data_IF_174320761602
#
_entry.id   IF_174320761602
#
_cell.length_a   1.000
_cell.length_b   1.000
_cell.length_c   1.000
_cell.angle_alpha   90.00
_cell.angle_beta   90.00
_cell.angle_gamma   90.00
#
_symmetry.space_group_name_H-M   'P 1'
#
loop_
_entity.id
_entity.type
_entity.pdbx_description
1 polymer ?
#
# COMPACT_ATOMS: atom_id res chain seq x y z
N UNK A 1 2.09 30.67 -14.20
CA UNK A 1 3.19 29.47 -13.41
C UNK A 1 3.11 29.65 -11.90
N UNK A 2 1.53 28.83 -11.15
CA UNK A 2 1.96 28.67 -10.02
C UNK A 2 1.88 27.48 -9.46
N UNK A 3 2.73 27.25 -8.69
CA UNK A 3 3.05 25.63 -8.37
C UNK A 3 2.03 24.52 -8.21
N UNK A 4 1.66 23.44 -9.33
CA UNK A 4 0.38 22.34 -8.90
C UNK A 4 1.44 21.50 -7.65
N UNK A 5 2.60 21.84 -7.43
CA UNK A 5 2.99 20.51 -6.41
C UNK A 5 2.94 21.19 -4.60
N UNK A 6 1.64 19.94 -4.21
CA UNK A 6 2.46 19.80 -3.06
C UNK A 6 3.82 20.20 -2.07
N UNK A 7 4.27 20.95 -1.36
CA UNK A 7 5.71 21.12 -0.74
C UNK A 7 5.78 19.40 -0.09
N UNK A 8 6.77 18.66 -0.73
CA UNK A 8 7.71 17.75 -0.08
C UNK A 8 8.02 17.64 1.40
N UNK A 9 7.91 18.31 1.82
CA UNK A 9 7.92 18.00 3.48
C UNK A 9 7.58 18.80 4.83
N UNK A 10 6.07 18.99 4.41
CA UNK A 10 4.54 19.52 5.22
C UNK A 10 4.71 17.94 5.93
N UNK A 11 5.16 18.59 7.38
CA UNK A 11 4.67 17.68 8.73
C UNK A 11 3.02 17.15 8.74
N UNK A 12 2.81 16.65 8.45
CA UNK A 12 1.80 15.71 8.40
C UNK A 12 1.06 15.64 9.73
N UNK A 13 2.03 15.35 10.80
CA UNK A 13 1.16 15.19 11.80
C UNK A 13 0.44 16.33 12.71
N UNK A 14 0.95 17.66 11.99
CA UNK A 14 0.39 18.74 12.43
C UNK A 14 -1.14 19.43 12.02
N UNK A 15 -1.42 18.54 10.98
CA UNK A 15 -2.62 18.76 9.88
C UNK A 15 -2.85 17.05 9.88
N UNK A 16 -3.06 16.34 11.18
CA UNK A 16 -3.70 15.03 11.19
C UNK A 16 -4.51 15.54 12.16
N UNK A 17 -5.79 14.90 12.85
CA UNK A 17 -6.94 14.98 13.10
C UNK A 17 -6.19 13.80 14.32
N UNK A 18 -6.11 14.30 16.09
CA UNK A 18 -5.15 13.56 16.55
C UNK A 18 -4.30 14.00 17.46
N UNK A 19 -3.18 15.01 15.93
CA UNK A 19 -1.91 15.09 16.44
C UNK A 19 -1.18 13.85 16.61
N UNK A 20 -0.07 13.69 17.35
CA UNK A 20 1.14 13.10 17.25
C UNK A 20 0.01 11.36 17.69
N UNK A 21 -0.88 11.54 18.47
CA UNK A 21 -1.68 10.82 18.66
C UNK A 21 -2.52 9.84 17.14
N UNK A 22 -2.74 10.83 16.63
CA UNK A 22 -3.57 10.37 15.14
C UNK A 22 -1.95 9.76 14.78
N UNK A 23 -1.46 10.40 14.36
CA UNK A 23 -0.01 9.99 13.50
C UNK A 23 0.38 8.39 13.88
N UNK A 24 0.76 8.85 14.85
CA UNK A 24 1.34 7.25 16.02
C UNK A 24 -0.44 5.72 15.19
N UNK A 25 -1.42 6.29 15.35
CA UNK A 25 -2.52 5.07 14.92
C UNK A 25 -2.07 4.69 13.43
N UNK A 26 -2.00 6.12 12.72
CA UNK A 26 -2.12 6.10 10.94
C UNK A 26 -0.81 5.01 10.37
N UNK A 27 0.18 4.74 11.34
CA UNK A 27 1.48 4.48 11.17
C UNK A 27 1.66 3.10 11.83
N UNK A 28 0.88 2.70 12.71
CA UNK A 28 0.31 1.29 13.60
C UNK A 28 -0.58 0.69 12.57
N UNK A 29 -1.45 1.46 12.20
CA UNK A 29 -2.55 1.10 10.80
C UNK A 29 -2.29 0.40 9.71
N UNK A 30 -0.54 1.14 9.10
CA UNK A 30 -0.03 0.99 7.58
C UNK A 30 0.33 -0.31 8.15
N UNK A 31 1.39 -0.71 9.59
CA UNK A 31 2.43 -1.46 9.96
C UNK A 31 1.51 -3.23 10.05
N UNK A 32 0.01 -2.73 10.22
CA UNK A 32 -0.65 -4.19 10.60
C UNK A 32 -1.28 -4.50 9.95
N UNK A 33 -1.06 -4.08 8.11
CA UNK A 33 -1.45 -4.27 6.93
C UNK A 33 -0.70 -5.18 6.47
N UNK A 34 0.83 -5.47 6.94
CA UNK A 34 1.43 -6.89 6.67
C UNK A 34 0.78 -8.38 6.77
N UNK A 35 0.00 -8.29 7.83
CA UNK A 35 -1.07 -9.42 8.07
C UNK A 35 -1.95 -10.06 7.17
N UNK A 36 -2.18 -8.62 6.01
CA UNK A 36 -2.96 -8.66 4.48
C UNK A 36 -2.68 -10.01 3.81
N UNK A 37 -1.56 -10.13 3.09
CA UNK A 37 -1.25 -11.36 2.62
C UNK A 37 -1.14 -12.77 2.84
N UNK A 38 -0.63 -12.67 4.76
CA UNK A 38 -1.15 -13.74 5.41
C UNK A 38 -2.43 -14.04 5.62
N UNK A 39 -3.10 -13.70 5.79
CA UNK A 39 -4.49 -13.64 6.39
C UNK A 39 -5.39 -14.71 4.94
N UNK A 40 -4.39 -13.41 3.56
CA UNK A 40 -5.16 -14.10 2.30
C UNK A 40 -4.72 -15.28 1.73
N UNK A 41 -3.89 -15.35 1.96
CA UNK A 41 -3.21 -16.74 1.16
C UNK A 41 -2.95 -17.86 2.01
N UNK A 42 -3.27 -17.78 3.54
CA UNK A 42 -3.23 -18.92 4.63
C UNK A 42 -4.44 -19.07 4.98
N UNK A 43 -5.33 -17.99 4.71
CA UNK A 43 -7.07 -18.25 5.50
C UNK A 43 -7.96 -17.87 4.83
N UNK A 44 -7.51 -17.17 3.53
CA UNK A 44 -8.82 -16.54 2.51
C UNK A 44 -9.88 -17.63 2.22
N UNK A 45 -9.28 -19.16 1.76
CA UNK A 45 -10.37 -20.04 1.39
C UNK A 45 -11.04 -20.19 3.23
N UNK A 46 -10.78 -20.17 4.03
CA UNK A 46 -11.59 -20.19 5.26
C UNK A 46 -12.50 -18.78 5.51
N UNK A 47 -11.80 -17.96 5.50
CA UNK A 47 -12.64 -16.81 5.62
C UNK A 47 -13.93 -16.75 4.84
N UNK A 48 -13.65 -16.54 3.36
CA UNK A 48 -14.82 -16.59 2.27
C UNK A 48 -15.45 -17.69 2.31
N UNK A 49 -16.04 -18.68 2.83
CA UNK A 49 -16.71 -20.02 3.11
C UNK A 49 -17.34 -19.16 4.17
N UNK A 50 -16.57 -18.78 4.87
CA UNK A 50 -18.12 -17.90 6.38
C UNK A 50 -19.02 -17.39 5.93
N UNK A 51 -19.48 -16.39 4.24
CA UNK A 51 -20.26 -15.85 3.46
C UNK A 51 -19.93 -16.64 2.14
N UNK A 52 -20.04 -18.07 2.11
CA UNK A 52 -20.28 -18.60 0.67
C UNK A 52 -20.13 -18.16 0.13
N UNK A 53 -19.01 -17.06 -0.38
CA UNK A 53 -17.68 -16.63 -1.20
C UNK A 53 -16.51 -17.36 -1.52
N UNK A 54 -15.83 -17.23 -2.90
CA UNK A 54 -14.47 -17.45 -2.89
C UNK A 54 -14.34 -16.52 -2.62
N UNK A 55 -12.43 -16.68 -2.40
CA UNK A 55 -11.45 -15.88 -2.02
C UNK A 55 -11.58 -14.15 -2.66
N UNK A 56 -11.29 -14.69 -4.46
CA UNK A 56 -11.71 -13.22 -4.88
C UNK A 56 -13.04 -12.46 -4.45
N UNK A 57 -14.37 -13.05 -5.10
CA UNK A 57 -15.49 -12.47 -4.42
C UNK A 57 -15.28 -12.01 -3.18
N UNK A 58 -14.70 -12.38 -1.77
CA UNK A 58 -14.57 -11.85 -0.51
C UNK A 58 -14.38 -10.27 -0.86
N UNK A 59 -12.85 -10.45 -1.57
CA UNK A 59 -11.72 -9.23 -1.72
C UNK A 59 -12.82 -8.48 -2.44
N UNK A 60 -13.43 -8.64 -3.45
CA UNK A 60 -14.13 -7.69 -4.31
C UNK A 60 -14.76 -7.07 -3.34
N UNK A 61 -15.63 -7.72 -2.26
CA UNK A 61 -16.61 -7.71 -1.46
C UNK A 61 -16.14 -6.39 -0.45
N UNK A 62 -14.86 -6.64 0.24
CA UNK A 62 -14.30 -5.85 0.70
C UNK A 62 -14.34 -4.63 0.21
N UNK A 63 -13.45 -4.51 -1.21
CA UNK A 63 -13.10 -3.76 -1.77
C UNK A 63 -14.88 -2.19 -1.84
N UNK A 64 -15.84 -3.00 -2.71
CA UNK A 64 -16.92 -2.11 -3.14
C UNK A 64 -17.69 -1.96 -1.52
N UNK A 65 -17.30 -2.58 -0.40
CA UNK A 65 -17.73 -1.41 1.01
C UNK A 65 -16.75 -0.84 1.39
N UNK A 66 -15.43 -0.46 1.21
CA UNK A 66 -15.06 0.15 1.14
C UNK A 66 -14.70 1.59 0.36
N UNK A 67 -15.19 1.08 -0.71
CA UNK A 67 -15.69 2.41 -1.47
C UNK A 67 -17.21 3.25 -1.00
N UNK A 68 -17.88 2.43 -1.00
CA UNK A 68 -19.31 2.76 -0.27
C UNK A 68 -18.86 3.62 0.97
N UNK A 69 -18.10 3.11 2.20
CA UNK A 69 -17.39 3.75 3.44
C UNK A 69 -16.99 5.25 2.51
N UNK A 70 -16.17 5.12 1.64
CA UNK A 70 -15.64 6.20 1.48
C UNK A 70 -16.41 7.24 0.79
N UNK A 71 -17.27 7.03 0.00
CA UNK A 71 -18.41 7.81 -0.34
C UNK A 71 -19.40 8.45 0.76
N UNK A 72 -19.67 7.72 1.81
CA UNK A 72 -20.62 7.88 2.88
C UNK A 72 -19.95 9.08 3.45
N UNK A 73 -18.08 8.48 3.90
CA UNK A 73 -17.44 9.53 4.53
C UNK A 73 -17.17 11.02 4.02
N UNK A 74 -17.08 10.98 2.63
CA UNK A 74 -17.16 12.14 1.68
C UNK A 74 -18.56 12.95 1.22
N UNK A 75 -19.51 11.88 1.65
CA UNK A 75 -21.00 12.91 1.63
C UNK A 75 -20.84 13.69 2.31
N UNK A 76 -20.87 13.34 4.15
CA UNK A 76 -20.90 14.07 5.24
C UNK A 76 -20.06 14.60 5.55
N UNK A 77 -18.59 14.44 5.18
CA UNK A 77 -17.26 15.37 5.33
C UNK A 77 -16.52 14.55 6.33
N UNK A 78 -16.82 13.41 6.87
CA UNK A 78 -16.15 12.92 7.98
C UNK A 78 -14.73 12.66 8.01
N UNK A 79 -13.96 13.08 9.04
CA UNK A 79 -12.78 13.24 9.14
C UNK A 79 -12.29 11.93 10.18
N UNK A 80 -11.36 10.78 9.96
CA UNK A 80 -11.62 9.98 11.29
C UNK A 80 -9.86 9.96 11.46
N UNK A 81 -9.81 9.56 12.85
CA UNK A 81 -8.67 9.64 13.56
C UNK A 81 -7.52 9.15 13.03
N UNK A 82 -6.55 10.14 12.65
CA UNK A 82 -4.99 10.12 11.64
C UNK A 82 -5.27 10.38 10.43
N UNK A 83 -6.35 10.93 9.82
CA UNK A 83 -6.54 11.85 8.23
C UNK A 83 -6.38 13.01 8.52
N UNK A 84 -5.53 13.44 7.26
CA UNK A 84 -6.19 14.59 7.20
C UNK A 84 -7.25 15.54 6.88
N UNK A 85 -6.85 17.11 7.73
CA UNK A 85 -8.21 17.53 7.25
C UNK A 85 -8.62 18.07 6.08
N UNK A 86 -8.00 18.11 4.74
CA UNK A 86 -8.31 18.37 3.55
C UNK A 86 -8.69 17.14 2.97
N UNK A 87 -8.57 15.77 3.62
CA UNK A 87 -9.57 14.40 3.33
C UNK A 87 -10.57 14.65 3.70
N UNK A 88 -11.35 15.65 4.08
CA UNK A 88 -12.90 15.66 4.76
C UNK A 88 -13.49 15.75 3.13
N UNK A 89 -12.63 15.86 1.83
CA UNK A 89 -13.44 16.84 0.24
C UNK A 89 -13.12 16.15 -0.49
N UNK A 90 -11.78 14.24 0.07
CA UNK A 90 -11.07 14.06 -1.02
C UNK A 90 -10.68 12.87 -0.58
N UNK A 91 -10.54 12.10 -1.72
CA UNK A 91 -10.70 10.18 -1.09
C UNK A 91 -9.46 10.37 -0.29
N UNK A 92 -9.76 9.57 1.16
CA UNK A 92 -8.52 9.33 1.85
C UNK A 92 -7.38 8.82 1.30
N UNK A 93 -6.03 8.73 1.93
CA UNK A 93 -5.20 7.78 1.74
C UNK A 93 -5.12 6.21 1.97
N UNK A 94 -6.07 6.40 3.52
CA UNK A 94 -6.43 4.72 3.65
C UNK A 94 -7.17 4.52 2.59
N UNK A 95 -8.31 5.00 1.89
CA UNK A 95 -8.92 4.10 0.62
C UNK A 95 -8.11 4.18 -0.67
N UNK A 96 -7.51 4.82 -0.76
CA UNK A 96 -5.96 4.47 -2.05
C UNK A 96 -5.67 3.60 -1.39
N UNK A 97 -5.42 3.26 -0.22
CA UNK A 97 -3.89 1.90 0.10
C UNK A 97 -4.84 0.71 -0.22
N UNK A 98 -6.13 1.06 0.29
CA UNK A 98 -7.21 -0.02 0.49
C UNK A 98 -7.21 -0.70 -0.91
N UNK A 99 -7.52 0.21 -1.95
CA UNK A 99 -8.05 0.14 -3.20
C UNK A 99 -7.01 -0.78 -3.91
N UNK A 100 -5.74 -0.03 -3.74
CA UNK A 100 -4.20 -0.71 -4.45
C UNK A 100 -4.29 -2.08 -3.51
N UNK A 101 -4.19 -2.37 -2.39
CA UNK A 101 -3.99 -3.68 -1.83
C UNK A 101 -4.79 -4.73 -2.22
N UNK A 102 -6.45 -4.11 -2.49
CA UNK A 102 -7.10 -4.86 -2.89
C UNK A 102 -6.82 -5.73 -4.62
N UNK A 103 -6.43 -4.67 -5.06
CA UNK A 103 -5.94 -4.63 -6.68
C UNK A 103 -4.46 -5.65 -6.68
N UNK A 104 -3.85 -5.94 -5.75
CA UNK A 104 -2.82 -6.47 -5.74
C UNK A 104 -2.96 -7.93 -5.82
N UNK A 105 -4.02 -8.33 -4.11
CA UNK A 105 -4.81 -9.56 -4.41
C UNK A 105 -5.68 -10.24 -5.17
N UNK A 106 -5.60 -8.87 -6.19
CA UNK A 106 -7.24 -10.12 -7.27
C UNK A 106 -6.35 -9.89 -8.30
N UNK A 107 -4.89 -9.26 -8.65
CA UNK A 107 -4.41 -9.03 -10.39
C UNK A 107 -3.01 -9.54 -10.36
N UNK A 108 -2.68 -10.30 -9.41
CA UNK A 108 -1.21 -10.44 -8.81
C UNK A 108 -1.15 -12.04 -9.58
N UNK A 109 -0.05 -12.37 -10.27
CA UNK A 109 0.50 -13.51 -10.66
C UNK A 109 0.16 -14.68 -9.57
N UNK A 110 -0.30 -15.59 -9.53
CA UNK A 110 -0.31 -16.63 -8.57
C UNK A 110 -1.42 -16.47 -7.37
N UNK A 111 -2.16 -15.38 -7.52
CA UNK A 111 -3.11 -14.64 -6.61
C UNK A 111 -4.39 -15.24 -6.11
N UNK A 112 -4.39 -16.68 -7.18
CA UNK A 112 -5.54 -17.28 -7.35
C UNK A 112 -5.75 -18.79 -6.38
N UNK A 113 -4.05 -18.78 -6.24
CA UNK A 113 -4.02 -19.84 -5.23
C UNK A 113 -3.83 -19.83 -4.13
N UNK A 114 -3.70 -20.64 -3.04
CA UNK A 114 -4.18 -20.59 -1.32
C UNK A 114 -3.47 -21.57 -0.57
N UNK A 115 -2.61 -21.96 -1.24
CA UNK A 115 -1.26 -23.33 -0.89
C UNK A 115 -0.45 -22.99 -0.05
N UNK A 116 -0.92 -21.67 0.88
CA UNK A 116 -0.22 -21.08 1.94
C UNK A 116 1.17 -19.73 1.59
N UNK A 117 1.97 -19.13 2.13
CA UNK A 117 2.50 -18.02 1.53
C UNK A 117 3.06 -18.00 0.54
N UNK A 118 3.88 -19.04 -0.25
CA UNK A 118 4.44 -18.94 -1.34
C UNK A 118 3.88 -18.47 -2.80
N UNK A 119 1.96 -18.79 -2.21
CA UNK A 119 0.75 -18.24 -3.65
C UNK A 119 0.99 -16.70 -3.71
N UNK A 120 1.74 -15.84 -2.41
CA UNK A 120 1.76 -14.46 -2.23
C UNK A 120 3.34 -14.35 -3.07
N UNK A 121 3.95 -14.72 -3.55
CA UNK A 121 5.30 -14.30 -4.18
C UNK A 121 5.36 -13.05 -4.75
N UNK A 122 4.30 -12.34 -5.14
CA UNK A 122 4.21 -11.12 -5.74
C UNK A 122 3.42 -9.86 -5.70
N UNK A 123 2.00 -10.48 -4.48
CA UNK A 123 0.86 -9.62 -3.87
C UNK A 123 1.60 -9.35 -2.51
N UNK A 124 2.01 -10.47 -2.07
CA UNK A 124 3.07 -10.09 -0.58
C UNK A 124 4.30 -9.12 -0.22
N UNK A 125 5.08 -9.00 -1.23
CA UNK A 125 6.15 -8.04 -1.29
C UNK A 125 5.74 -6.43 -1.80
N UNK A 126 4.70 -6.82 -2.66
CA UNK A 126 4.06 -5.29 -3.12
C UNK A 126 3.20 -4.80 -1.89
N UNK A 127 2.53 -5.54 -0.97
CA UNK A 127 1.50 -5.28 0.05
C UNK A 127 2.67 -4.43 1.19
N UNK A 128 3.71 -5.65 1.43
CA UNK A 128 4.96 -4.99 2.02
C UNK A 128 5.50 -3.83 2.03
N UNK A 129 5.59 -3.66 0.52
CA UNK A 129 6.30 -2.65 -0.13
C UNK A 129 5.52 -1.20 0.69
N UNK A 130 4.47 -1.23 0.39
CA UNK A 130 3.40 -0.27 1.26
C UNK A 130 3.57 0.23 2.55
N UNK A 131 3.10 -1.24 3.07
CA UNK A 131 3.40 -1.38 4.43
C UNK A 131 4.24 -0.78 5.39
N UNK A 132 5.84 -1.20 4.79
CA UNK A 132 6.93 -0.61 5.44
C UNK A 132 7.94 0.48 5.42
N UNK A 133 8.00 0.38 3.46
CA UNK A 133 8.47 1.85 2.64
C UNK A 133 7.89 3.03 3.08
N UNK A 134 6.65 2.98 3.15
CA UNK A 134 6.02 4.31 3.27
C UNK A 134 6.59 4.90 4.61
N UNK A 135 6.15 4.12 5.93
CA UNK A 135 6.27 4.60 6.93
C UNK A 135 7.84 5.13 7.16
N UNK A 136 8.66 3.85 7.07
CA UNK A 136 10.42 4.48 6.57
C UNK A 136 10.54 5.75 6.20
N UNK A 137 10.24 5.68 5.01
CA UNK A 137 10.47 7.33 4.10
C UNK A 137 9.70 8.55 4.50
N UNK A 138 8.55 8.36 4.81
CA UNK A 138 7.73 9.15 6.04
C UNK A 138 8.29 9.89 7.10
N UNK A 139 8.62 9.04 8.00
CA UNK A 139 9.76 9.19 9.08
C UNK A 139 10.90 10.00 8.23
N UNK A 140 12.06 9.38 7.91
CA UNK A 140 12.83 10.22 6.94
C UNK A 140 12.55 11.66 6.74
N UNK A 141 11.69 11.54 6.19
CA UNK A 141 11.88 12.96 5.56
C UNK A 141 11.05 13.62 6.21
N UNK A 142 10.17 13.67 7.83
CA UNK A 142 9.75 14.04 8.92
C UNK A 142 11.06 14.70 9.70
N UNK A 143 12.28 13.55 9.64
CA UNK A 143 13.44 13.79 10.34
C UNK A 143 14.23 14.79 10.02
N UNK A 144 13.85 15.97 8.92
CA UNK A 144 14.85 16.91 8.23
C UNK A 144 15.91 16.32 7.94
N UNK A 145 15.86 15.30 7.45
CA UNK A 145 17.20 14.44 6.29
C UNK A 145 17.18 14.29 5.07
N UNK A 146 16.08 14.80 4.14
CA UNK A 146 15.91 15.47 3.42
C UNK A 146 15.95 14.52 2.48
N UNK A 147 15.29 14.62 1.22
CA UNK A 147 14.63 13.46 0.18
C UNK A 147 15.68 12.24 -0.23
N UNK A 148 16.79 12.86 -0.19
CA UNK A 148 17.99 12.25 -0.96
C UNK A 148 18.30 10.86 0.34
N UNK A 149 17.93 10.74 1.87
CA UNK A 149 18.30 10.35 2.71
C UNK A 149 16.98 8.88 2.52
N UNK A 150 15.67 9.83 2.17
CA UNK A 150 14.29 9.19 2.39
C UNK A 150 14.50 7.89 1.20
N UNK A 151 14.72 8.23 0.06
CA UNK A 151 15.00 7.54 -1.34
C UNK A 151 16.29 6.38 -0.69
N UNK A 152 17.32 6.39 -0.25
CA UNK A 152 18.06 5.53 0.47
C UNK A 152 17.54 4.76 1.09
N UNK A 153 16.98 5.32 2.11
CA UNK A 153 16.08 4.40 3.13
C UNK A 153 15.11 3.22 2.34
N UNK A 154 14.09 4.08 1.99
CA UNK A 154 13.06 3.31 0.80
C UNK A 154 13.73 2.43 0.36
N UNK A 155 14.45 2.23 -0.79
CA UNK A 155 15.09 1.03 -1.22
C UNK A 155 16.35 0.77 -0.67
N UNK A 156 16.73 0.54 0.44
CA UNK A 156 17.05 -0.62 1.42
C UNK A 156 15.90 -1.49 2.05
N UNK A 157 15.02 -0.45 2.23
CA UNK A 157 13.95 -1.51 3.01
C UNK A 157 13.18 -2.35 1.71
N UNK A 158 12.72 -1.31 0.68
CA UNK A 158 12.37 -2.28 -0.30
C UNK A 158 13.33 -3.60 -1.24
N UNK A 159 13.94 -3.29 -1.14
CA UNK A 159 15.15 -4.20 -1.48
C UNK A 159 15.26 -5.65 -0.23
N UNK A 160 15.14 -5.45 0.94
CA UNK A 160 15.03 -6.48 1.74
C UNK A 160 13.72 -6.98 1.56
N UNK A 161 12.86 -5.91 1.70
CA UNK A 161 11.76 -7.01 1.43
C UNK A 161 11.01 -7.82 0.11
N UNK A 162 11.67 -7.20 -0.71
CA UNK A 162 11.34 -8.06 -1.85
C UNK A 162 12.76 -9.22 -2.17
N UNK A 163 13.91 -9.50 -2.13
CA UNK A 163 15.05 -10.55 -1.86
C UNK A 163 14.17 -11.41 -0.71
N UNK A 164 13.90 -10.73 0.72
CA UNK A 164 13.44 -11.50 1.56
C UNK A 164 12.39 -12.46 1.02
N UNK A 165 11.56 -11.73 0.11
CA UNK A 165 10.36 -12.71 -0.76
C UNK A 165 10.62 -13.43 -1.60
N UNK A 166 12.18 -13.27 -2.50
CA UNK A 166 12.48 -14.23 -3.03
C UNK A 166 13.30 -15.34 -2.51
N UNK A 167 14.03 -15.13 -1.14
CA UNK A 167 14.39 -16.17 -0.32
C UNK A 167 13.13 -17.39 0.24
N UNK A 168 11.66 -16.36 0.63
CA UNK A 168 11.13 -17.24 1.69
C UNK A 168 9.27 -17.68 1.09
N UNK A 169 9.51 -16.65 -0.39
CA UNK A 169 8.19 -17.18 -1.10
C UNK A 169 8.27 -17.65 -2.30
N UNK A 170 9.70 -17.51 -2.85
CA UNK A 170 10.06 -17.85 -4.46
C UNK A 170 10.14 -16.60 -5.21
N UNK A 171 9.61 -15.52 -4.86
CA UNK A 171 9.97 -14.64 -6.20
C UNK A 171 10.86 -14.51 -6.73
N UNK A 172 10.97 -14.68 -8.57
CA UNK A 172 11.95 -14.52 -9.25
C UNK A 172 13.15 -13.18 -8.96
N UNK A 173 14.26 -13.45 -8.43
CA UNK A 173 15.37 -12.24 -8.66
C UNK A 173 14.87 -11.06 -9.38
N UNK A 174 15.07 -11.39 -10.42
CA UNK A 174 14.23 -10.23 -12.01
C UNK A 174 13.58 -9.04 -11.29
N UNK A 175 12.28 -10.17 -10.89
CA UNK A 175 11.43 -9.50 -10.40
C UNK A 175 11.51 -7.93 -9.25
N UNK A 176 12.30 -8.65 -8.29
CA UNK A 176 12.81 -8.53 -6.82
C UNK A 176 13.50 -6.92 -7.48
N UNK A 177 14.17 -7.10 -8.16
CA UNK A 177 15.44 -6.21 -8.89
C UNK A 177 14.85 -4.80 -9.55
N UNK A 178 13.73 -5.47 -10.09
CA UNK A 178 12.96 -4.42 -10.90
C UNK A 178 11.74 -3.63 -10.33
N UNK A 179 11.35 -4.57 -9.15
CA UNK A 179 10.04 -3.77 -8.62
C UNK A 179 10.22 -3.14 -7.37
N UNK A 180 11.04 -3.22 -6.66
CA UNK A 180 12.14 -2.87 -5.46
C UNK A 180 12.49 -1.31 -5.60
N UNK A 181 12.70 -0.94 -6.72
CA UNK A 181 12.62 0.95 -6.73
C UNK A 181 11.41 1.11 -7.69
N UNK A 182 10.46 0.62 -8.10
CA UNK A 182 9.33 1.03 -8.83
C UNK A 182 8.60 1.14 -7.02
N UNK A 183 8.51 0.64 -6.43
CA UNK A 183 7.91 0.97 -4.95
C UNK A 183 8.06 2.38 -4.49
N UNK A 184 9.52 2.46 -4.80
CA UNK A 184 10.35 4.02 -4.18
C UNK A 184 9.72 4.88 -4.97
N UNK A 185 9.98 4.77 -5.81
CA UNK A 185 9.08 5.86 -7.34
C UNK A 185 7.94 5.87 -6.97
N UNK A 186 7.10 5.07 -6.47
CA UNK A 186 5.97 5.03 -6.30
C UNK A 186 5.32 6.55 -5.47
N UNK A 187 6.12 6.48 -4.52
CA UNK A 187 5.98 7.41 -3.54
C UNK A 187 6.39 8.87 -3.49
N UNK A 188 6.93 8.86 -4.82
CA UNK A 188 7.91 9.91 -5.25
C UNK A 188 7.27 11.46 -5.66
N UNK A 189 5.70 10.67 -6.60
CA UNK A 189 4.92 11.73 -7.19
C UNK A 189 3.57 12.49 -6.30
N UNK A 190 3.91 13.67 -6.09
CA UNK A 190 2.89 14.52 -5.63
C UNK A 190 1.27 14.64 -6.83
N UNK A 191 0.87 13.40 -6.97
CA UNK A 191 0.39 13.66 -8.24
C UNK A 191 -1.77 14.17 -6.81
N UNK A 192 -2.10 15.24 -7.77
CA UNK A 192 -3.34 15.63 -6.84
C UNK A 192 -4.78 15.03 -6.72
N UNK A 193 -4.95 13.78 -7.59
CA UNK A 193 -5.52 12.91 -8.35
C UNK A 193 -5.55 11.36 -7.01
N UNK A 194 -4.38 10.95 -7.21
CA UNK A 194 -4.21 10.03 -6.40
C UNK A 194 -2.82 9.77 -5.67
N UNK A 195 -3.41 9.41 -4.58
CA UNK A 195 -2.53 9.21 -2.91
C UNK A 195 -1.07 8.28 -3.33
N UNK A 196 -0.49 8.91 -2.83
CA UNK A 196 1.11 8.13 -2.77
C UNK A 196 1.18 6.24 -2.30
N UNK A 197 -0.39 6.26 -1.25
CA UNK A 197 -0.09 4.95 -0.93
C UNK A 197 -0.75 3.94 -2.02
N UNK A 198 -1.77 4.44 -2.71
CA UNK A 198 -1.96 3.80 -4.30
C UNK A 198 -0.54 3.48 -5.07
N UNK A 199 -0.04 4.94 -5.20
CA UNK A 199 1.06 4.58 -6.31
C UNK A 199 2.27 3.55 -5.79
N UNK A 200 2.64 3.62 -5.18
CA UNK A 200 3.28 2.47 -4.64
C UNK A 200 3.19 0.91 -4.54
N UNK A 201 2.28 1.16 -4.85
CA UNK A 201 1.67 -0.63 -5.36
C UNK A 201 1.33 -0.41 -6.57
N UNK A 202 0.04 -0.07 -7.42
CA UNK A 202 0.11 0.38 -8.38
C UNK A 202 0.98 0.18 -9.41
N UNK A 203 1.94 1.10 -9.20
CA UNK A 203 2.69 1.33 -10.63
C UNK A 203 4.00 -0.29 -10.31
N UNK A 204 4.74 -0.41 -9.08
CA UNK A 204 4.54 -2.07 -9.61
C UNK A 204 3.98 -2.91 -10.12
N UNK A 205 3.01 -3.17 -9.33
CA UNK A 205 1.97 -3.94 -10.32
C UNK A 205 1.82 -3.95 -11.27
N UNK A 206 1.53 -2.81 -11.78
CA UNK A 206 1.73 -2.62 -13.33
C UNK A 206 2.39 -3.46 -14.03
N UNK A 207 3.56 -2.30 -13.86
CA UNK A 207 4.87 -2.79 -14.50
C UNK A 207 4.69 -4.87 -14.39
N UNK A 208 4.78 -5.80 -12.73
CA UNK A 208 4.78 -6.72 -13.21
C UNK A 208 3.84 -7.28 -14.01
N UNK A 209 2.65 -6.78 -14.27
CA UNK A 209 1.65 -7.61 -14.96
C UNK A 209 2.39 -7.55 -16.65
N UNK A 210 3.11 -6.78 -16.73
CA UNK A 210 3.72 -6.63 -18.23
C UNK A 210 5.08 -7.53 -18.45
N UNK A 211 5.67 -7.95 -17.65
CA UNK A 211 7.07 -8.23 -17.27
C UNK A 211 6.86 -9.80 -16.90
N UNK A 212 5.60 -10.34 -16.15
CA UNK A 212 5.48 -11.45 -15.66
C UNK A 212 5.99 -12.74 -16.28
N UNK A 213 5.08 -12.68 -17.82
CA UNK A 213 5.40 -13.33 -19.19
C UNK A 213 6.70 -13.65 -19.35
N UNK A 214 7.69 -12.96 -18.86
CA UNK A 214 9.58 -13.36 -19.08
C UNK A 214 9.68 -13.34 -17.70
N UNK A 215 9.09 -13.46 -16.71
CA UNK A 215 10.20 -14.16 -15.39
C UNK A 215 10.24 -15.21 -15.22
#
# INVERSE_FOLDING_TARGET
>A
MTSNSIPLDIDHAKHSVGGMSGHIFRRFTHVIMCLIPFLYYTRGDQLSKLVSMNPNQFVISCLLILISLELIRLYFGIIIVGQREYEAKQISALAWGAFAVCLALIFSPESKNFDGMESGLYAAPLIWGLTFVDPIMGEIKRSKKGLKFAIIGGLITSYIIWFSSSYFLGTPILASLILAPLTVIGELPTVRWIDDNATMVLLPLAILLIIEPFL
#
